data_IF_986345081317
#
_entry.id   IF_986345081317
#
_cell.length_a   1.000
_cell.length_b   1.000
_cell.length_c   1.000
_cell.angle_alpha   90.00
_cell.angle_beta   90.00
_cell.angle_gamma   90.00
#
_symmetry.space_group_name_H-M   'P 1'
#
loop_
_entity.id
_entity.type
_entity.pdbx_description
1 polymer ?
#
# COMPACT_ATOMS: atom_id res chain seq x y z
N UNK A 1 51.49 -16.87 -40.11
CA UNK A 1 50.49 -16.12 -40.51
C UNK A 1 49.17 -16.83 -39.93
N UNK A 2 49.11 -16.04 -39.25
CA UNK A 2 47.08 -15.85 -38.39
C UNK A 2 46.25 -17.52 -37.91
N UNK A 3 46.18 -17.64 -36.90
CA UNK A 3 44.67 -16.93 -36.16
C UNK A 3 44.51 -17.67 -35.11
N UNK A 4 44.56 -16.37 -33.88
CA UNK A 4 43.82 -15.34 -33.63
C UNK A 4 42.71 -15.82 -32.92
N UNK A 5 42.29 -15.91 -31.84
CA UNK A 5 41.41 -15.63 -31.09
C UNK A 5 39.90 -15.28 -31.21
N UNK A 6 39.06 -16.22 -30.62
CA UNK A 6 37.90 -15.75 -30.01
C UNK A 6 37.07 -16.78 -28.39
N UNK A 7 38.04 -16.55 -27.46
CA UNK A 7 37.07 -16.45 -26.34
C UNK A 7 35.93 -15.69 -26.12
N UNK A 8 35.11 -16.44 -26.21
CA UNK A 8 33.25 -15.05 -26.10
C UNK A 8 33.12 -15.00 -24.68
N UNK A 9 33.85 -14.41 -23.50
CA UNK A 9 33.50 -14.07 -22.23
C UNK A 9 32.03 -13.42 -22.39
N UNK A 10 30.84 -14.22 -22.03
CA UNK A 10 29.37 -14.07 -22.36
C UNK A 10 29.22 -13.33 -20.52
N UNK A 11 30.05 -11.93 -20.65
CA UNK A 11 29.96 -11.19 -20.01
C UNK A 11 28.34 -11.05 -19.55
N UNK A 12 27.89 -12.16 -18.36
CA UNK A 12 26.69 -12.04 -17.73
C UNK A 12 26.27 -10.39 -16.87
N UNK A 13 26.13 -9.28 -17.15
CA UNK A 13 26.17 -7.80 -16.69
C UNK A 13 24.99 -8.67 -15.79
N UNK A 14 25.27 -9.12 -14.42
CA UNK A 14 24.48 -9.41 -13.25
C UNK A 14 24.29 -7.22 -12.96
N UNK A 15 23.29 -7.36 -13.30
CA UNK A 15 22.53 -5.60 -13.02
C UNK A 15 22.39 -5.88 -11.24
N UNK A 16 23.63 -5.72 -10.04
CA UNK A 16 23.52 -5.42 -9.18
C UNK A 16 22.59 -4.81 -8.92
N UNK A 17 21.10 -5.12 -8.68
CA UNK A 17 19.92 -4.12 -7.98
C UNK A 17 20.33 -3.75 -7.20
N UNK A 18 20.91 -2.48 -6.55
CA UNK A 18 21.66 -1.77 -5.67
C UNK A 18 19.54 -1.79 -4.56
N UNK A 19 19.39 -2.83 -3.41
CA UNK A 19 18.85 -2.98 -2.35
C UNK A 19 19.08 -1.06 -2.43
N UNK A 20 18.13 -0.31 -2.25
CA UNK A 20 18.41 1.00 -0.70
C UNK A 20 17.70 0.69 0.46
N UNK A 21 18.12 0.95 1.12
CA UNK A 21 17.97 0.77 2.72
C UNK A 21 16.90 1.79 2.95
N UNK A 22 15.43 2.22 3.31
CA UNK A 22 15.38 3.33 3.59
C UNK A 22 14.25 3.71 4.91
N UNK A 23 14.37 4.54 5.98
CA UNK A 23 13.64 4.63 6.79
C UNK A 23 12.20 4.36 6.61
N UNK A 24 11.35 3.98 7.44
CA UNK A 24 9.79 3.60 7.12
C UNK A 24 9.16 3.81 8.23
N UNK A 25 8.08 4.16 7.72
CA UNK A 25 6.72 4.26 8.79
C UNK A 25 5.80 3.66 8.06
N UNK A 26 4.58 2.59 8.89
CA UNK A 26 4.15 2.08 8.11
C UNK A 26 2.72 2.29 9.35
N UNK A 27 1.86 2.69 8.22
CA UNK A 27 0.53 2.57 8.83
C UNK A 27 -0.12 1.19 8.83
N UNK A 28 -0.50 0.73 9.56
CA UNK A 28 -1.78 -0.64 9.01
C UNK A 28 -2.93 -0.51 9.56
N UNK A 29 -3.50 -1.34 9.03
CA UNK A 29 -5.36 -1.49 8.82
C UNK A 29 -6.41 -1.51 10.39
N UNK A 30 -5.02 -1.80 10.84
CA UNK A 30 -5.85 -1.77 12.54
C UNK A 30 -5.47 -0.11 13.44
N UNK A 31 -4.91 0.39 12.47
CA UNK A 31 -4.14 1.69 13.39
C UNK A 31 -2.95 1.69 13.82
N UNK A 32 -2.46 0.88 14.38
CA UNK A 32 -0.76 0.50 14.85
C UNK A 32 -0.05 1.28 13.54
N UNK A 33 0.86 1.81 14.49
CA UNK A 33 2.19 2.67 13.82
C UNK A 33 3.67 1.83 13.97
N UNK A 34 4.14 1.36 12.71
CA UNK A 34 5.48 0.68 12.85
C UNK A 34 6.36 1.54 12.37
N UNK A 35 7.51 2.02 12.87
CA UNK A 35 8.81 2.63 12.52
C UNK A 35 10.29 1.56 12.15
N UNK A 36 10.48 1.97 11.50
CA UNK A 36 11.98 1.05 11.54
C UNK A 36 12.69 1.25 9.96
N UNK A 37 13.46 0.55 9.81
CA UNK A 37 14.21 0.52 8.57
C UNK A 37 13.63 -0.43 7.25
N UNK A 38 13.49 -0.90 5.78
CA UNK A 38 13.38 -1.70 5.34
C UNK A 38 14.11 -1.62 3.84
N UNK A 39 14.34 -2.63 2.99
CA UNK A 39 15.26 -2.91 1.88
C UNK A 39 14.51 -2.41 0.63
N UNK A 40 14.16 -1.36 -0.16
CA UNK A 40 13.44 -1.76 -1.25
C UNK A 40 14.42 -1.60 -2.74
N UNK A 41 13.34 -2.25 -3.65
CA UNK A 41 13.76 -1.83 -5.16
C UNK A 41 13.41 -0.86 -5.73
N UNK A 42 13.35 -0.23 -6.76
CA UNK A 42 12.30 0.35 -7.47
C UNK A 42 10.98 -0.28 -7.59
N UNK A 43 9.94 0.78 -7.31
CA UNK A 43 8.53 0.63 -7.43
C UNK A 43 8.02 0.08 -8.65
N UNK A 44 7.62 -1.08 -8.98
CA UNK A 44 7.24 -0.90 -10.12
C UNK A 44 5.52 -1.24 -10.15
N UNK A 45 5.24 -0.23 -10.72
CA UNK A 45 3.26 0.08 -10.43
C UNK A 45 2.84 -0.54 -12.07
N UNK A 46 2.12 -1.47 -12.09
CA UNK A 46 0.89 -1.87 -13.41
C UNK A 46 -0.23 -0.70 -12.68
N UNK A 47 -0.11 0.29 -14.31
CA UNK A 47 -1.55 0.85 -14.48
C UNK A 47 -2.28 0.49 -15.55
N UNK A 48 -3.14 1.21 -15.84
CA UNK A 48 -4.16 0.64 -16.89
C UNK A 48 -3.76 1.08 -18.34
N UNK A 49 -2.63 1.86 -18.41
CA UNK A 49 -1.44 2.43 -19.63
C UNK A 49 -0.23 1.93 -19.62
N UNK A 50 -0.06 0.92 -18.53
CA UNK A 50 1.09 -0.27 -19.04
C UNK A 50 1.84 0.46 -17.43
N UNK A 51 3.46 -0.70 -17.37
CA UNK A 51 4.02 -0.69 -16.41
C UNK A 51 4.64 0.74 -16.12
N UNK A 52 4.74 1.17 -14.88
CA UNK A 52 5.92 2.57 -14.51
C UNK A 52 6.63 2.19 -13.63
N UNK A 53 7.92 1.95 -14.04
CA UNK A 53 8.86 1.94 -12.89
C UNK A 53 9.58 3.41 -12.27
N UNK A 54 9.03 3.62 -10.62
CA UNK A 54 9.76 4.41 -10.10
C UNK A 54 10.73 4.13 -9.04
N UNK A 55 11.96 4.88 -9.29
CA UNK A 55 13.28 4.99 -8.49
C UNK A 55 12.70 5.49 -7.32
N UNK A 56 12.99 4.49 -5.98
CA UNK A 56 12.08 4.42 -4.80
C UNK A 56 12.61 6.03 -3.76
N UNK A 57 13.72 6.73 -4.31
CA UNK A 57 14.30 7.53 -3.78
C UNK A 57 13.39 9.30 -4.31
N UNK A 58 12.59 8.77 -5.44
CA UNK A 58 11.52 10.07 -5.76
C UNK A 58 10.28 9.74 -4.97
N UNK A 59 9.57 8.02 -4.08
CA UNK A 59 8.19 8.01 -3.39
C UNK A 59 9.17 8.49 -1.91
N UNK A 60 7.71 9.13 -2.07
CA UNK A 60 7.05 9.92 -0.21
C UNK A 60 6.59 9.26 0.06
N UNK A 61 5.77 8.80 -0.92
CA UNK A 61 4.32 8.08 0.47
C UNK A 61 3.68 7.18 -0.79
N UNK A 62 3.68 5.67 -0.22
CA UNK A 62 2.68 4.39 -0.88
C UNK A 62 1.41 4.50 0.09
N UNK A 63 0.05 4.77 -0.73
CA UNK A 63 -1.01 4.23 0.00
C UNK A 63 -1.56 3.01 -0.54
N UNK A 64 -1.81 1.87 0.31
CA UNK A 64 -2.19 0.56 -0.15
C UNK A 64 -3.88 0.37 -0.18
N UNK A 65 -3.86 0.38 -1.70
CA UNK A 65 -5.36 -0.25 -1.86
C UNK A 65 -5.99 -1.56 -1.33
N UNK A 66 -6.90 -1.95 -0.80
CA UNK A 66 -7.61 -3.11 -0.69
C UNK A 66 -8.05 -4.05 -1.53
N UNK A 67 -7.05 -3.69 -2.80
CA UNK A 67 -6.64 -4.76 -3.62
C UNK A 67 -8.01 -5.36 -4.24
N UNK A 68 -8.18 -5.77 -5.88
CA UNK A 68 -9.26 -6.87 -6.15
C UNK A 68 -8.62 -8.08 -6.20
N UNK A 69 -9.21 -9.30 -5.22
CA UNK A 69 -8.64 -10.52 -5.57
C UNK A 69 -10.42 -11.19 -6.46
N UNK A 70 -9.69 -11.95 -7.51
CA UNK A 70 -10.86 -12.26 -7.95
C UNK A 70 -11.55 -13.58 -7.52
N UNK A 71 -10.68 -14.19 -6.95
CA UNK A 71 -11.07 -15.73 -6.00
C UNK A 71 -11.68 -15.33 -4.91
N UNK A 72 -11.22 -14.84 -3.87
CA UNK A 72 -11.65 -13.74 -3.12
C UNK A 72 -13.00 -13.16 -2.77
N UNK A 73 -13.33 -12.58 -4.09
CA UNK A 73 -14.49 -12.01 -5.00
C UNK A 73 -15.57 -13.05 -5.49
N UNK A 74 -15.45 -13.84 -5.95
CA UNK A 74 -15.91 -15.02 -6.29
C UNK A 74 -16.54 -15.29 -4.77
N UNK A 75 -16.03 -15.96 -4.20
CA UNK A 75 -16.48 -16.62 -2.33
C UNK A 75 -17.36 -15.47 -2.09
N UNK A 76 -17.15 -14.30 -2.04
CA UNK A 76 -17.57 -13.12 -1.04
C UNK A 76 -19.09 -13.13 -1.46
N UNK A 77 -19.04 -13.18 -2.89
CA UNK A 77 -20.47 -12.98 -3.84
C UNK A 77 -21.02 -14.20 -3.55
N UNK A 78 -20.94 -15.14 -3.17
CA UNK A 78 -21.54 -16.14 -3.24
C UNK A 78 -22.25 -16.13 -1.12
N UNK A 79 -21.52 -15.29 -0.48
CA UNK A 79 -21.87 -15.03 1.14
C UNK A 79 -23.07 -13.81 0.36
N UNK A 80 -22.70 -13.28 -0.18
CA UNK A 80 -23.69 -12.01 -0.87
C UNK A 80 -25.33 -12.43 -1.02
N UNK A 81 -25.13 -13.36 -1.84
CA UNK A 81 -26.10 -14.44 -2.34
C UNK A 81 -26.75 -14.37 -1.49
N UNK A 82 -26.27 -15.37 -0.55
CA UNK A 82 -26.78 -16.24 0.96
C UNK A 82 -27.43 -14.96 1.55
N UNK A 83 -26.88 -14.07 2.09
CA UNK A 83 -26.90 -12.75 2.89
C UNK A 83 -28.87 -12.07 1.70
N UNK A 84 -28.73 -11.89 0.61
CA UNK A 84 -29.86 -11.26 -0.26
C UNK A 84 -30.92 -12.24 0.04
N UNK A 85 -30.75 -13.96 -0.39
CA UNK A 85 -32.02 -15.10 -0.64
C UNK A 85 -32.33 -15.66 -0.23
N UNK A 86 -31.52 -15.54 1.46
CA UNK A 86 -31.90 -16.39 2.68
C UNK A 86 -32.97 -16.17 3.47
N UNK A 87 -34.04 -17.09 3.53
CA UNK A 87 -35.26 -17.09 4.60
C UNK A 87 -34.73 -17.75 6.24
N UNK A 88 -33.54 -18.20 6.06
CA UNK A 88 -33.21 -18.73 7.62
C UNK A 88 -31.80 -17.62 7.89
N UNK A 89 -32.38 -17.06 9.14
CA UNK A 89 -31.62 -16.88 10.14
C UNK A 89 -29.85 -17.55 10.56
N UNK A 90 -29.91 -18.61 10.78
CA UNK A 90 -28.93 -19.56 10.84
C UNK A 90 -27.50 -19.26 9.19
N UNK A 91 -28.53 -19.37 8.36
CA UNK A 91 -27.69 -19.51 7.01
C UNK A 91 -26.82 -18.04 7.03
N UNK A 92 -27.78 -16.83 7.12
CA UNK A 92 -27.67 -15.66 6.81
C UNK A 92 -26.44 -14.79 8.17
N UNK A 93 -26.55 -15.61 9.46
CA UNK A 93 -25.89 -15.53 10.50
C UNK A 93 -24.49 -16.00 10.20
N UNK A 94 -24.17 -16.82 9.58
CA UNK A 94 -23.24 -17.70 9.30
C UNK A 94 -22.50 -16.74 7.71
N UNK A 95 -22.87 -16.78 6.82
CA UNK A 95 -22.72 -16.09 5.83
C UNK A 95 -22.18 -14.53 6.22
N UNK A 96 -22.80 -13.68 7.08
CA UNK A 96 -22.62 -12.83 7.62
C UNK A 96 -20.87 -12.79 8.13
N UNK A 97 -20.62 -13.80 9.15
CA UNK A 97 -19.99 -14.02 9.98
C UNK A 97 -18.43 -14.37 9.10
N UNK A 98 -18.42 -15.67 8.02
CA UNK A 98 -17.85 -15.23 6.89
C UNK A 98 -17.36 -14.34 6.07
N UNK A 99 -18.18 -13.66 5.41
CA UNK A 99 -17.57 -12.10 5.01
C UNK A 99 -17.16 -11.20 5.48
N UNK A 100 -17.54 -10.80 7.06
CA UNK A 100 -16.87 -10.33 7.54
C UNK A 100 -15.52 -10.45 7.81
N UNK A 101 -14.85 -12.00 8.13
CA UNK A 101 -14.18 -12.75 8.22
C UNK A 101 -13.17 -12.64 7.14
N UNK A 102 -13.72 -12.36 6.25
CA UNK A 102 -12.91 -11.94 4.86
C UNK A 102 -12.01 -10.79 4.94
N UNK A 103 -12.81 -9.85 4.82
CA UNK A 103 -12.47 -8.62 5.61
C UNK A 103 -11.93 -7.80 4.46
N UNK A 104 -10.68 -6.79 4.18
CA UNK A 104 -10.87 -6.35 3.19
C UNK A 104 -10.85 -7.16 1.55
N UNK A 105 -10.58 -8.50 1.80
CA UNK A 105 -10.57 -9.27 0.56
C UNK A 105 -12.10 -9.42 -0.04
N UNK A 106 -13.11 -9.15 0.61
CA UNK A 106 -14.89 -9.16 0.43
C UNK A 106 -15.03 -7.43 -0.18
N UNK A 107 -14.67 -6.42 0.12
CA UNK A 107 -15.13 -5.18 -0.27
C UNK A 107 -15.21 -4.96 -1.80
N UNK A 108 -14.19 -5.38 -2.29
CA UNK A 108 -14.42 -5.10 -3.93
C UNK A 108 -15.74 -5.99 -4.63
N UNK A 109 -15.69 -6.97 -3.79
CA UNK A 109 -17.46 -7.49 -4.45
C UNK A 109 -18.81 -6.82 -3.84
N UNK A 110 -18.49 -6.38 -2.22
CA UNK A 110 -19.22 -5.61 -1.81
C UNK A 110 -19.69 -4.52 -3.02
N UNK A 111 -18.51 -4.24 -3.36
CA UNK A 111 -18.93 -2.63 -4.13
C UNK A 111 -19.54 -2.79 -5.76
N UNK A 112 -19.19 -3.82 -6.07
CA UNK A 112 -19.32 -4.77 -7.43
C UNK A 112 -21.38 -4.65 -6.64
N UNK A 113 -20.92 -5.48 -6.26
CA UNK A 113 -22.81 -5.48 -5.80
C UNK A 113 -23.41 -4.28 -5.70
N UNK A 114 -23.12 -3.34 -5.39
CA UNK A 114 -23.75 -1.92 -5.16
C UNK A 114 -23.88 -1.51 -6.38
N UNK A 115 -22.65 -1.61 -7.10
CA UNK A 115 -22.43 -0.99 -8.40
C UNK A 115 -23.55 -1.44 -9.64
N UNK A 116 -23.96 -2.53 -9.74
CA UNK A 116 -25.21 -3.45 -10.14
C UNK A 116 -26.36 -2.85 -9.65
N UNK A 117 -27.16 -2.05 -10.63
CA UNK A 117 -28.66 -1.21 -10.51
C UNK A 117 -29.32 -2.63 -10.19
N UNK A 118 -29.01 -3.80 -10.71
CA UNK A 118 -30.55 -4.68 -10.57
C UNK A 118 -30.26 -5.04 -8.48
N UNK A 119 -29.07 -5.12 -8.49
CA UNK A 119 -29.54 -5.17 -7.06
C UNK A 119 -29.73 -4.40 -5.55
N UNK A 120 -30.10 -3.41 -6.24
CA UNK A 120 -30.72 -1.74 -5.46
C UNK A 120 -31.91 -2.53 -5.54
N UNK A 121 -32.30 -3.47 -4.51
CA UNK A 121 -33.54 -4.21 -3.63
C UNK A 121 -33.73 -3.64 -2.65
N UNK A 122 -34.74 -2.78 -1.93
CA UNK A 122 -34.72 -2.86 -0.99
C UNK A 122 -34.82 -4.04 -0.35
N UNK A 123 -34.59 -4.73 0.90
CA UNK A 123 -34.42 -5.33 1.41
C UNK A 123 -35.22 -5.95 2.23
N UNK A 124 -36.38 -6.36 2.47
CA UNK A 124 -37.40 -6.34 3.41
C UNK A 124 -37.19 -7.10 5.13
N UNK A 125 -35.75 -8.03 4.78
CA UNK A 125 -34.98 -8.51 5.81
C UNK A 125 -35.08 -7.36 7.48
N UNK A 126 -35.83 -7.36 7.97
CA UNK A 126 -35.51 -6.58 9.29
C UNK A 126 -34.00 -6.81 10.35
N UNK A 127 -34.00 -7.89 10.30
CA UNK A 127 -32.52 -8.30 11.31
C UNK A 127 -31.05 -7.94 11.05
N UNK A 128 -30.87 -8.18 11.67
CA UNK A 128 -28.85 -7.16 12.13
C UNK A 128 -28.02 -7.80 11.10
N UNK A 129 -28.22 -9.35 10.27
CA UNK A 129 -27.14 -9.68 9.08
C UNK A 129 -27.47 -9.62 7.87
N UNK A 130 -27.71 -7.90 7.57
CA UNK A 130 -27.39 -7.26 6.45
C UNK A 130 -26.64 -7.30 5.86
N UNK A 131 -26.28 -7.37 4.38
CA UNK A 131 -24.92 -6.75 3.38
C UNK A 131 -24.51 -5.49 3.86
N UNK A 132 -25.34 -4.41 3.92
CA UNK A 132 -24.91 -3.28 4.96
C UNK A 132 -24.39 -2.67 6.27
N UNK A 133 -24.45 -3.72 6.69
CA UNK A 133 -24.52 -4.00 7.82
C UNK A 133 -22.49 -4.84 8.24
N UNK A 134 -23.07 -5.32 7.65
CA UNK A 134 -21.47 -6.38 7.21
C UNK A 134 -20.60 -5.07 5.78
N UNK A 135 -20.94 -4.41 5.32
CA UNK A 135 -20.55 -3.74 4.35
C UNK A 135 -19.41 -2.82 6.08
N UNK A 136 -20.36 -1.71 6.66
CA UNK A 136 -19.85 -1.11 7.44
C UNK A 136 -18.75 -1.61 8.18
N UNK A 137 -19.05 -3.10 9.47
CA UNK A 137 -18.62 -3.48 9.81
C UNK A 137 -16.73 -3.74 9.29
N UNK A 138 -17.17 -4.10 7.92
CA UNK A 138 -15.57 -4.68 7.21
C UNK A 138 -15.11 -3.21 7.20
N UNK A 139 -15.65 -1.97 6.57
CA UNK A 139 -14.95 -1.00 6.70
C UNK A 139 -14.39 -0.43 7.98
N UNK A 140 -15.27 -0.57 8.97
CA UNK A 140 -14.87 0.28 10.30
C UNK A 140 -13.82 -0.58 10.90
N UNK A 141 -13.73 -2.14 11.22
CA UNK A 141 -12.65 -2.67 11.68
C UNK A 141 -11.28 -2.85 10.77
N UNK A 142 -11.47 -2.01 9.58
CA UNK A 142 -9.75 -2.08 8.71
C UNK A 142 -9.66 -0.68 8.55
N UNK A 143 -10.17 0.74 9.20
CA UNK A 143 -10.02 1.88 9.32
C UNK A 143 -10.21 2.64 7.91
N UNK A 144 -11.10 2.08 6.74
CA UNK A 144 -11.09 2.15 5.45
C UNK A 144 -12.02 3.40 4.98
N UNK A 145 -11.79 4.43 4.83
CA UNK A 145 -12.62 5.87 4.54
C UNK A 145 -12.51 5.82 3.30
N UNK A 146 -13.74 7.02 3.09
CA UNK A 146 -14.15 7.76 1.73
C UNK A 146 -12.76 7.66 1.04
N UNK A 147 -11.60 8.40 1.43
CA UNK A 147 -10.03 8.05 0.52
C UNK A 147 -9.44 7.01 0.10
N UNK A 148 -10.15 5.76 0.69
CA UNK A 148 -9.34 4.61 -0.18
C UNK A 148 -9.49 4.05 -1.10
N UNK A 149 -8.71 3.34 -1.93
CA UNK A 149 -9.58 2.89 -3.33
C UNK A 149 -8.64 1.46 -3.63
N UNK A 150 -9.72 1.20 -3.95
CA UNK A 150 -8.86 -0.46 -4.51
C UNK A 150 -7.52 -0.44 -5.08
N UNK A 151 -7.40 0.32 -5.53
CA UNK A 151 -5.82 0.97 -6.47
C UNK A 151 -4.88 1.06 -5.67
N UNK A 152 -3.76 0.61 -5.54
CA UNK A 152 -2.61 1.35 -4.88
C UNK A 152 -1.91 2.90 -5.23
N UNK A 153 -1.87 3.46 -4.42
CA UNK A 153 -1.65 4.97 -5.35
C UNK A 153 0.21 5.18 -4.50
N UNK A 154 0.85 5.71 -5.45
CA UNK A 154 2.48 6.10 -5.48
C UNK A 154 2.66 7.57 -5.50
N UNK A 155 2.92 8.60 -4.55
CA UNK A 155 2.92 9.71 -4.33
C UNK A 155 4.69 10.31 -4.69
N UNK A 156 4.58 10.87 -5.71
CA UNK A 156 6.44 11.02 -6.51
C UNK A 156 6.86 12.24 -6.44
N UNK A 157 7.52 12.70 -5.99
CA UNK A 157 8.59 13.92 -5.58
C UNK A 157 7.60 14.76 -5.24
N UNK A 158 6.57 14.14 -3.45
CA UNK A 158 5.64 15.02 -3.03
C UNK A 158 4.86 15.78 -3.65
N UNK A 159 4.54 15.49 -5.25
CA UNK A 159 3.73 16.25 -6.14
C UNK A 159 2.81 15.58 -6.59
N UNK A 160 3.31 14.68 -7.00
CA UNK A 160 2.40 13.75 -8.27
C UNK A 160 2.01 12.36 -7.90
N UNK A 161 0.61 11.52 -8.25
CA UNK A 161 0.04 10.80 -7.60
C UNK A 161 -0.20 9.82 -8.98
N UNK A 162 0.00 8.82 -8.99
CA UNK A 162 0.03 7.29 -9.66
C UNK A 162 -0.83 7.01 -9.07
N UNK A 163 -2.24 6.27 -9.77
CA UNK A 163 -2.74 5.03 -9.56
C UNK A 163 -2.43 3.74 -9.80
N UNK A 164 -2.47 2.88 -9.21
CA UNK A 164 -2.17 1.31 -9.85
C UNK A 164 -2.02 0.00 -8.57
N UNK A 165 -1.41 -1.10 -9.57
CA UNK A 165 -1.04 -2.22 -8.49
C UNK A 165 0.51 -2.39 -8.83
N UNK A 166 0.89 -2.04 -7.24
CA UNK A 166 2.43 -2.67 -6.97
C UNK A 166 2.35 -3.65 -6.21
N UNK A 167 3.02 -4.91 -6.96
CA UNK A 167 3.22 -6.03 -7.07
C UNK A 167 4.24 -6.98 -5.64
N UNK A 168 3.73 -6.70 -4.34
CA UNK A 168 4.69 -7.20 -3.49
C UNK A 168 3.54 -8.11 -2.63
N UNK A 169 4.40 -9.18 -1.71
CA UNK A 169 3.28 -9.56 -1.21
C UNK A 169 3.42 -9.21 0.63
N UNK A 170 4.64 -9.14 0.82
CA UNK A 170 5.20 -8.66 2.07
C UNK A 170 6.37 -7.40 2.43
N UNK A 171 6.18 -7.14 3.64
CA UNK A 171 7.73 -5.56 3.28
C UNK A 171 8.27 -6.49 4.96
N UNK A 172 9.40 -7.08 4.66
CA UNK A 172 10.56 -6.91 5.89
C UNK A 172 11.23 -5.49 6.71
N UNK A 173 10.37 -5.29 7.86
CA UNK A 173 10.71 -4.08 8.40
C UNK A 173 11.36 -4.12 9.47
N UNK A 174 13.12 -3.76 9.98
CA UNK A 174 13.73 -3.74 10.89
C UNK A 174 13.62 -2.82 11.94
N UNK A 175 13.25 -3.08 13.15
CA UNK A 175 12.52 -2.02 14.41
C UNK A 175 13.88 -2.49 15.04
N UNK A 176 13.55 -2.07 16.53
CA UNK A 176 14.70 -1.57 17.54
C UNK A 176 14.26 -3.18 18.23
N UNK A 177 13.39 -3.86 17.95
CA UNK A 177 13.10 -4.89 18.77
C UNK A 177 13.07 -6.11 17.69
N UNK A 178 13.66 -5.90 16.72
CA UNK A 178 13.80 -7.23 15.56
C UNK A 178 13.56 -7.28 14.31
N UNK A 179 13.11 -7.92 13.23
CA UNK A 179 12.41 -7.97 11.80
C UNK A 179 11.07 -8.38 12.24
N UNK A 180 10.48 -7.56 11.74
CA UNK A 180 8.51 -7.50 11.57
C UNK A 180 8.71 -8.20 10.17
N UNK A 181 7.76 -9.26 9.86
CA UNK A 181 7.50 -9.43 8.52
C UNK A 181 5.72 -9.14 8.72
N UNK A 182 5.63 -7.84 7.46
CA UNK A 182 3.99 -7.29 7.50
C UNK A 182 4.03 -7.42 6.20
N UNK A 183 2.63 -8.48 5.48
CA UNK A 183 1.80 -9.04 4.90
C UNK A 183 1.33 -7.58 4.35
N UNK A 184 1.17 -7.54 2.99
CA UNK A 184 0.80 -6.49 2.13
C UNK A 184 -0.81 -5.57 2.75
N UNK A 185 -1.51 -6.92 2.82
CA UNK A 185 -3.22 -6.65 3.20
C UNK A 185 -3.07 -5.85 4.33
N UNK A 186 -2.44 -5.91 5.08
CA UNK A 186 -2.66 -5.08 6.95
C UNK A 186 -1.64 -3.70 6.65
N UNK A 187 -1.15 -3.52 5.54
CA UNK A 187 -0.26 -2.25 5.19
C UNK A 187 -1.59 -1.23 5.13
N UNK A 188 -2.03 -0.29 5.57
CA UNK A 188 -2.41 0.70 5.06
C UNK A 188 -1.73 2.04 3.81
N UNK A 189 -1.02 2.80 4.52
CA UNK A 189 0.15 3.11 4.19
C UNK A 189 1.83 2.84 4.63
N UNK A 190 2.41 3.48 3.69
CA UNK A 190 4.12 3.43 3.97
C UNK A 190 4.47 5.15 3.59
N UNK A 191 5.39 5.65 4.27
CA UNK A 191 5.83 6.77 4.52
C UNK A 191 7.48 6.11 3.99
N UNK A 192 8.14 6.64 2.96
CA UNK A 192 9.53 6.58 3.10
C UNK A 192 10.18 7.50 2.95
N UNK A 193 11.21 7.21 3.86
CA UNK A 193 12.29 8.29 3.57
C UNK A 193 13.81 7.64 3.38
N UNK A 194 14.19 7.83 2.18
CA UNK A 194 15.44 7.57 1.59
C UNK A 194 16.67 8.15 2.07
N UNK A 195 17.53 8.04 2.77
CA UNK A 195 18.69 8.80 2.85
C UNK A 195 19.66 9.16 1.62
N UNK A 196 19.33 10.25 1.30
CA UNK A 196 20.36 10.31 -0.08
C UNK A 196 21.90 10.63 0.43
N UNK A 197 22.91 9.66 -0.03
CA UNK A 197 24.05 9.36 0.27
C UNK A 197 24.69 10.08 -0.33
N UNK A 198 24.77 11.45 -0.80
CA UNK A 198 25.59 12.52 -0.96
C UNK A 198 24.90 13.71 0.12
N UNK A 199 26.31 13.82 0.99
CA UNK A 199 26.26 14.75 2.08
C UNK A 199 26.86 14.32 3.46
N UNK A 200 27.99 14.64 3.55
CA UNK A 200 28.27 13.94 5.14
C UNK A 200 27.16 14.68 6.15
N UNK A 201 27.81 14.09 7.32
CA UNK A 201 26.68 14.80 8.69
C UNK A 201 25.87 15.86 8.51
N UNK A 202 25.04 15.94 8.36
CA UNK A 202 23.40 17.08 8.34
C UNK A 202 23.74 16.96 9.83
N UNK A 203 24.51 18.07 11.02
CA UNK A 203 24.88 18.87 12.05
C UNK A 203 24.01 19.95 11.68
N UNK A 204 23.09 20.10 12.24
CA UNK A 204 22.39 21.66 12.29
C UNK A 204 22.58 21.88 13.88
N UNK A 205 23.84 23.08 13.42
CA UNK A 205 24.28 23.86 15.23
C UNK A 205 23.80 25.30 14.68
N UNK A 206 22.72 25.23 15.71
CA UNK A 206 21.90 26.56 15.88
C UNK A 206 22.81 27.61 16.67
N UNK A 207 23.46 28.72 16.15
CA UNK A 207 23.77 29.59 16.91
C UNK A 207 22.85 31.22 17.04
N UNK A 208 22.17 30.92 17.83
CA UNK A 208 21.81 32.14 18.37
C UNK A 208 22.23 32.62 19.27
N UNK A 209 22.39 34.39 19.23
CA UNK A 209 23.08 34.82 20.54
C UNK A 209 22.41 34.95 21.39
N UNK A 210 23.04 34.31 22.97
CA UNK A 210 22.67 33.61 24.16
C UNK A 210 21.73 32.52 23.67
N UNK A 211 21.84 31.37 24.37
CA UNK A 211 20.98 30.05 24.26
C UNK A 211 20.95 29.06 23.74
N UNK A 212 21.97 27.91 23.17
CA UNK A 212 21.58 26.59 22.42
C UNK A 212 20.02 26.15 22.15
N UNK A 213 19.47 26.17 21.29
CA UNK A 213 18.40 25.26 21.05
C UNK A 213 18.50 24.77 19.65
N UNK A 214 18.97 22.96 19.39
CA UNK A 214 18.94 22.96 17.92
C UNK A 214 17.59 22.85 17.22
N UNK A 215 17.46 23.56 15.88
CA UNK A 215 15.77 23.44 15.41
C UNK A 215 16.38 23.22 13.73
N UNK A 216 15.66 22.33 12.94
CA UNK A 216 16.12 21.37 11.82
C UNK A 216 14.77 22.11 10.77
N UNK A 217 14.61 22.68 9.99
CA UNK A 217 14.23 22.51 8.72
C UNK A 217 14.60 23.38 7.75
N UNK A 218 14.21 22.78 6.39
CA UNK A 218 14.86 23.23 5.06
C UNK A 218 14.30 23.87 3.87
N UNK A 219 15.02 24.78 3.11
CA UNK A 219 15.31 24.81 2.04
C UNK A 219 14.26 26.15 0.97
N UNK A 220 15.34 26.91 0.30
CA UNK A 220 14.81 27.79 -0.59
C UNK A 220 16.16 28.22 -1.58
N UNK A 221 15.93 27.66 -2.61
CA UNK A 221 17.08 28.43 -3.79
C UNK A 221 16.58 28.69 -5.00
N UNK A 222 16.30 29.93 -4.60
CA UNK A 222 15.87 30.55 -6.21
C UNK A 222 17.30 31.56 -6.58
N UNK A 223 18.15 31.59 -7.65
CA UNK A 223 19.12 31.94 -8.51
C UNK A 223 17.99 33.17 -9.16
N UNK A 224 18.34 33.97 -9.34
CA UNK A 224 18.86 35.12 -10.30
C UNK A 224 19.74 36.34 -10.21
N UNK A 225 21.20 36.03 -10.48
CA UNK A 225 21.72 37.65 -10.86
C UNK A 225 21.23 37.74 -12.66
N UNK A 226 21.00 38.96 -13.23
CA UNK A 226 21.87 40.36 -13.10
C UNK A 226 21.17 41.24 -13.24
#
# INVERSE_FOLDING_TARGET
>A
MKKLVLSICILCAFTTFSQKQAEVNLELHDGNIIKGTASFNDIDLTTSYGKLIIAVSKVGNIKIGYGKDKSAAEKAMSYIKLLSGSNNDEVRKSAYADLVKMGLKALSALEDHYADPKNIVESEYTGDFTIDNAYEEIKTNNNITETSTSEDVVTIDNSYTMGGIYNFTKLDVKTEYGTLNIPKEKIKSIDIFVSSGTGGEQLFKLMGIKTLAVIKTVVGTKQASL
#
